data_IF_188087028938
#
_entry.id   IF_188087028938
#
_cell.length_a   1.000
_cell.length_b   1.000
_cell.length_c   1.000
_cell.angle_alpha   90.00
_cell.angle_beta   90.00
_cell.angle_gamma   90.00
#
_symmetry.space_group_name_H-M   'P 1'
#
loop_
_entity.id
_entity.type
_entity.pdbx_description
1 polymer ?
#
# COMPACT_ATOMS: atom_id res chain seq x y z
N UNK A 1 -61.80 -47.06 -5.84
CA UNK A 1 -60.61 -46.10 -5.17
C UNK A 1 -61.13 -45.01 -4.27
N UNK A 2 -59.80 -45.49 -2.74
CA UNK A 2 -60.35 -45.42 -1.53
C UNK A 2 -59.74 -44.16 -1.17
N UNK A 3 -60.22 -43.60 -0.37
CA UNK A 3 -59.56 -42.89 0.13
C UNK A 3 -59.57 -42.77 1.98
N UNK A 4 -58.04 -42.39 2.02
CA UNK A 4 -57.66 -42.60 3.93
C UNK A 4 -58.17 -40.94 4.46
N UNK A 5 -58.91 -40.98 5.34
CA UNK A 5 -58.51 -40.02 5.97
C UNK A 5 -57.64 -39.60 7.01
N UNK A 6 -57.17 -38.30 6.67
CA UNK A 6 -55.57 -37.73 7.39
C UNK A 6 -55.90 -36.45 7.46
N UNK A 7 -55.74 -36.27 8.89
CA UNK A 7 -55.90 -35.25 9.98
C UNK A 7 -54.75 -34.80 9.85
N UNK A 8 -54.45 -33.52 9.38
CA UNK A 8 -52.85 -32.29 9.58
C UNK A 8 -53.30 -32.36 10.94
N UNK A 9 -51.77 -32.58 11.60
CA UNK A 9 -51.76 -32.35 13.55
C UNK A 9 -50.71 -31.08 13.02
N UNK A 10 -51.09 -30.29 14.50
CA UNK A 10 -50.57 -28.99 14.10
C UNK A 10 -48.76 -28.80 14.47
N UNK A 11 -48.31 -27.88 13.68
CA UNK A 11 -46.80 -27.52 13.37
C UNK A 11 -45.95 -27.59 14.48
N UNK A 12 -44.75 -28.31 14.85
CA UNK A 12 -44.24 -28.23 15.34
C UNK A 12 -43.27 -26.87 16.13
N UNK A 13 -43.22 -26.88 17.10
CA UNK A 13 -43.11 -25.33 17.71
C UNK A 13 -41.64 -25.17 17.10
N UNK A 14 -41.22 -23.61 15.85
CA UNK A 14 -39.52 -23.79 15.67
C UNK A 14 -38.97 -23.56 17.55
N UNK A 15 -37.27 -23.63 16.47
CA UNK A 15 -36.49 -23.31 17.80
C UNK A 15 -36.67 -21.84 18.34
N UNK A 16 -36.47 -21.43 19.50
CA UNK A 16 -36.18 -19.96 20.22
C UNK A 16 -35.19 -19.20 19.03
N UNK A 17 -35.42 -17.78 18.94
CA UNK A 17 -34.17 -17.00 18.41
C UNK A 17 -33.52 -16.67 19.65
N UNK A 18 -31.78 -16.31 19.20
CA UNK A 18 -31.26 -15.78 20.41
C UNK A 18 -31.76 -14.32 20.54
N UNK A 19 -32.06 -14.29 21.95
CA UNK A 19 -32.29 -13.03 22.67
C UNK A 19 -30.70 -12.35 23.04
N UNK A 20 -30.32 -11.11 22.22
CA UNK A 20 -29.54 -10.67 22.56
C UNK A 20 -28.94 -9.72 21.58
N UNK A 21 -28.79 -8.72 22.38
CA UNK A 21 -28.55 -7.46 21.64
C UNK A 21 -26.80 -7.43 21.15
N UNK A 22 -26.31 -7.66 19.97
CA UNK A 22 -25.00 -7.83 19.48
C UNK A 22 -24.22 -6.49 19.62
N UNK A 23 -23.39 -6.66 20.62
CA UNK A 23 -22.41 -5.80 21.14
C UNK A 23 -21.29 -5.70 19.96
N UNK A 24 -21.93 -4.99 18.67
CA UNK A 24 -20.62 -4.42 17.87
C UNK A 24 -19.22 -3.56 18.25
N UNK A 25 -18.67 -4.11 18.34
CA UNK A 25 -17.09 -3.29 18.66
C UNK A 25 -17.30 -2.28 17.52
N UNK A 26 -17.12 -0.75 17.94
CA UNK A 26 -16.84 -0.10 16.82
C UNK A 26 -15.44 0.02 16.20
N UNK A 27 -15.07 0.43 14.54
CA UNK A 27 -13.73 -0.33 14.14
C UNK A 27 -12.56 1.26 14.60
N UNK A 28 -11.37 1.00 14.94
CA UNK A 28 -10.40 1.26 15.35
C UNK A 28 -10.66 2.99 14.73
N UNK A 29 -10.37 4.05 15.55
CA UNK A 29 -10.25 5.62 15.09
C UNK A 29 -9.17 5.09 13.99
N UNK A 30 -9.18 6.26 13.10
CA UNK A 30 -8.46 6.89 11.99
C UNK A 30 -7.05 7.51 13.19
N UNK A 31 -5.80 6.91 12.91
CA UNK A 31 -4.38 8.01 12.67
C UNK A 31 -4.86 9.03 12.46
N UNK A 32 -3.75 9.58 13.63
CA UNK A 32 -3.87 11.07 13.29
C UNK A 32 -3.40 11.60 11.71
N UNK A 33 -3.25 12.66 11.05
CA UNK A 33 -2.72 12.84 10.07
C UNK A 33 -1.05 13.18 10.83
N UNK A 34 0.00 12.78 10.54
CA UNK A 34 1.34 12.86 11.41
C UNK A 34 1.80 13.64 9.65
N UNK A 35 3.12 14.86 9.96
CA UNK A 35 3.08 15.32 8.89
C UNK A 35 4.87 14.00 8.40
N UNK A 36 4.40 13.52 6.76
CA UNK A 36 4.84 12.34 6.95
C UNK A 36 6.47 13.14 6.15
N UNK A 37 7.25 13.26 6.92
CA UNK A 37 8.80 13.54 6.22
C UNK A 37 9.48 12.61 5.77
N UNK A 38 9.02 11.55 5.93
CA UNK A 38 9.80 10.57 5.69
C UNK A 38 9.73 10.54 4.07
N UNK A 39 8.26 10.75 3.60
CA UNK A 39 7.97 10.78 1.93
C UNK A 39 9.18 11.81 1.10
N UNK A 40 10.14 12.52 1.58
CA UNK A 40 10.77 13.22 1.06
C UNK A 40 12.04 12.22 0.65
N UNK A 41 12.43 11.50 1.23
CA UNK A 41 13.63 10.44 1.72
C UNK A 41 13.46 9.31 0.70
N UNK A 42 12.36 8.99 0.59
CA UNK A 42 11.57 7.48 -0.45
C UNK A 42 11.34 8.46 -1.74
N UNK A 43 11.32 9.21 -1.94
CA UNK A 43 10.55 10.03 -3.07
C UNK A 43 11.74 10.66 -4.26
N UNK A 44 12.97 11.22 -3.53
CA UNK A 44 13.81 12.03 -3.83
C UNK A 44 15.08 11.25 -4.26
N UNK A 45 15.36 9.89 -4.10
CA UNK A 45 16.37 9.39 -4.84
C UNK A 45 15.13 8.69 -6.13
N UNK A 46 14.04 8.27 -6.11
CA UNK A 46 13.65 7.91 -6.98
C UNK A 46 13.67 9.05 -8.21
N UNK A 47 12.78 10.21 -8.00
CA UNK A 47 13.23 11.23 -8.89
C UNK A 47 14.01 11.49 -9.58
N UNK A 48 15.11 11.60 -8.99
CA UNK A 48 16.86 11.77 -9.66
C UNK A 48 16.95 10.28 -10.61
N UNK A 49 16.48 9.15 -9.97
CA UNK A 49 16.95 8.21 -10.72
C UNK A 49 16.41 8.37 -12.55
N UNK A 50 14.51 8.66 -12.22
CA UNK A 50 14.27 8.73 -13.64
C UNK A 50 14.56 10.00 -14.24
N UNK A 51 14.84 11.17 -14.01
CA UNK A 51 15.39 12.27 -14.43
C UNK A 51 16.93 11.40 -14.97
N UNK A 52 17.99 10.84 -14.46
CA UNK A 52 19.01 10.43 -14.96
C UNK A 52 18.49 9.80 -16.12
N UNK A 53 17.41 8.78 -15.73
CA UNK A 53 17.59 7.75 -17.19
C UNK A 53 17.05 8.66 -18.34
N UNK A 54 16.25 9.79 -18.12
CA UNK A 54 15.53 10.56 -19.39
C UNK A 54 16.86 11.57 -19.81
N UNK A 55 17.67 11.90 -19.08
CA UNK A 55 19.08 12.39 -19.82
C UNK A 55 20.37 11.18 -20.62
N UNK A 56 19.92 9.90 -19.99
CA UNK A 56 20.30 9.17 -20.63
C UNK A 56 19.79 8.82 -21.95
N UNK A 57 18.72 8.95 -22.08
CA UNK A 57 17.72 8.73 -23.03
C UNK A 57 18.16 9.99 -24.28
N UNK A 58 17.93 11.22 -23.78
CA UNK A 58 18.67 12.12 -24.48
C UNK A 58 19.60 12.10 -25.27
N UNK A 59 20.92 11.71 -24.71
CA UNK A 59 21.95 11.72 -25.05
C UNK A 59 22.31 10.83 -25.87
N UNK A 60 21.36 9.56 -25.73
CA UNK A 60 21.68 9.01 -26.82
C UNK A 60 21.09 9.04 -28.64
N UNK A 61 20.03 10.28 -28.87
CA UNK A 61 19.84 11.04 -29.77
C UNK A 61 20.92 11.89 -30.13
N UNK A 62 21.15 12.67 -28.77
CA UNK A 62 22.01 13.72 -28.87
C UNK A 62 24.29 13.78 -29.29
N UNK A 63 24.57 12.59 -28.58
CA UNK A 63 25.95 11.95 -29.26
C UNK A 63 26.21 12.82 -27.55
N UNK A 64 25.61 13.34 -26.71
CA UNK A 64 27.05 14.37 -26.57
C UNK A 64 27.43 14.18 -24.85
N UNK A 65 28.34 14.22 -25.01
CA UNK A 65 29.44 13.52 -23.73
C UNK A 65 29.17 14.04 -22.21
N UNK A 66 28.83 15.30 -22.28
CA UNK A 66 28.33 15.60 -21.18
C UNK A 66 26.66 15.57 -20.36
N UNK A 67 26.36 15.16 -21.36
CA UNK A 67 24.99 15.10 -20.53
C UNK A 67 24.92 13.25 -20.23
N UNK A 68 25.70 12.51 -20.53
CA UNK A 68 26.63 11.10 -20.27
C UNK A 68 26.66 11.68 -18.96
N UNK A 69 27.72 12.33 -18.55
CA UNK A 69 28.75 12.46 -17.31
C UNK A 69 27.65 12.95 -16.37
N UNK A 70 27.07 14.11 -16.75
CA UNK A 70 25.80 14.84 -15.62
C UNK A 70 24.99 13.53 -15.33
N UNK A 71 24.08 12.45 -16.35
CA UNK A 71 23.46 11.30 -15.87
C UNK A 71 24.37 10.51 -15.44
N UNK A 72 25.14 9.80 -15.50
CA UNK A 72 25.81 9.31 -14.30
C UNK A 72 25.78 9.40 -12.94
N UNK A 73 26.43 10.55 -12.86
CA UNK A 73 26.44 11.81 -11.68
C UNK A 73 25.60 11.44 -10.65
N UNK A 74 24.32 12.06 -11.23
CA UNK A 74 23.15 12.12 -10.48
C UNK A 74 22.58 10.48 -10.30
N UNK A 75 22.65 9.42 -10.78
CA UNK A 75 22.65 7.97 -10.82
C UNK A 75 23.51 7.55 -9.50
N UNK A 76 25.03 7.83 -9.83
CA UNK A 76 25.53 7.35 -8.67
C UNK A 76 25.21 7.99 -7.47
N UNK A 77 24.91 9.58 -7.30
CA UNK A 77 24.29 10.11 -6.25
C UNK A 77 22.96 10.11 -5.59
N UNK A 78 21.83 9.00 -6.57
CA UNK A 78 20.89 8.63 -6.33
C UNK A 78 20.98 7.31 -5.74
N UNK A 79 21.46 6.73 -6.41
CA UNK A 79 22.33 5.18 -4.99
C UNK A 79 22.99 5.14 -4.07
N UNK A 80 23.55 6.69 -3.86
CA UNK A 80 23.96 6.54 -2.31
C UNK A 80 22.96 7.50 -1.46
N UNK A 81 22.01 8.12 -2.09
CA UNK A 81 21.11 8.73 -0.92
C UNK A 81 19.91 7.13 -0.69
N UNK A 82 19.99 6.12 -1.82
CA UNK A 82 19.40 4.85 -1.16
C UNK A 82 19.76 4.36 -0.24
N UNK A 83 21.04 3.90 -0.49
CA UNK A 83 21.99 3.27 0.58
C UNK A 83 21.81 4.08 2.24
N UNK A 84 21.82 5.47 2.18
CA UNK A 84 21.56 6.30 3.41
C UNK A 84 20.35 6.44 4.14
N UNK A 85 19.48 6.50 3.02
CA UNK A 85 17.91 6.55 3.05
C UNK A 85 17.59 5.10 4.22
N UNK A 86 18.38 4.04 3.52
CA UNK A 86 18.43 2.44 4.12
C UNK A 86 18.52 2.46 5.54
N UNK A 87 19.42 3.15 5.68
CA UNK A 87 20.67 3.12 6.80
C UNK A 87 19.58 3.81 7.66
N UNK A 88 19.05 5.39 7.47
CA UNK A 88 18.17 5.96 8.74
C UNK A 88 17.00 5.16 8.57
N UNK A 89 16.27 4.22 7.50
CA UNK A 89 15.33 4.10 8.40
C UNK A 89 15.47 2.62 9.28
N UNK A 90 16.39 1.80 8.92
CA UNK A 90 16.97 0.60 10.21
C UNK A 90 17.22 1.35 11.53
N UNK A 91 17.77 2.68 11.52
CA UNK A 91 18.23 3.47 13.09
C UNK A 91 16.89 4.06 13.37
N UNK A 92 15.76 3.92 13.00
CA UNK A 92 14.59 4.72 13.39
C UNK A 92 13.75 3.91 14.05
N UNK A 93 13.85 2.66 13.52
CA UNK A 93 13.06 1.39 13.79
C UNK A 93 13.22 0.36 15.12
N UNK A 94 14.16 1.42 15.72
CA UNK A 94 15.22 0.51 17.01
C UNK A 94 14.64 1.89 18.24
#
# INVERSE_FOLDING_TARGET
>A
MSVVLFRRPPRRRAPDMPDGELSLQEPPTLPEVVPDTSAIWNYLPMGMMSASMMLLFVRMGSGSSALGYTALILMVSASALMILGQFMRRAGER
#
